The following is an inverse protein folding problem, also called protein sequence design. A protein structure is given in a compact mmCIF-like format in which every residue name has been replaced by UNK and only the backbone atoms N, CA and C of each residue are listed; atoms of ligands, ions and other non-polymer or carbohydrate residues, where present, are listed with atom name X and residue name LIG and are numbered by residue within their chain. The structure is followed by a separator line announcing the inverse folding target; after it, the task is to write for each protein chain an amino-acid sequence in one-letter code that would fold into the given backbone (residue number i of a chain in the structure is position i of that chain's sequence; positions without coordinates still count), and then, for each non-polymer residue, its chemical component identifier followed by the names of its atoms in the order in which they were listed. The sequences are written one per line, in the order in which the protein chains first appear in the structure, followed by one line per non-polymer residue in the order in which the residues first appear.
data_IF_583830647903
#
_entry.id   IF_583830647903
#
_cell.length_a   1.000
_cell.length_b   1.000
_cell.length_c   1.000
_cell.angle_alpha   90.00
_cell.angle_beta   90.00
_cell.angle_gamma   90.00
#
_symmetry.space_group_name_H-M   'P 1'
#
loop_
_entity.id
_entity.type
_entity.pdbx_description
1 polymer ?
#
# COMPACT_ATOMS: atom_id res chain seq x y z
N UNK A 1 -28.38 9.38 -16.91
CA UNK A 1 -27.59 9.25 -15.57
C UNK A 1 -26.16 8.57 -15.73
N UNK A 2 -25.51 9.02 -15.04
CA UNK A 2 -24.05 9.16 -14.21
C UNK A 2 -23.90 7.45 -14.34
N UNK A 3 -23.10 6.88 -14.55
CA UNK A 3 -22.34 5.40 -14.90
C UNK A 3 -22.47 4.92 -13.18
N UNK A 4 -22.32 4.05 -12.57
CA UNK A 4 -21.80 4.46 -10.89
C UNK A 4 -20.80 3.67 -11.64
N UNK A 5 -19.52 4.51 -10.92
CA UNK A 5 -18.06 4.29 -11.55
C UNK A 5 -18.12 3.01 -10.50
N UNK A 6 -17.32 2.09 -10.99
CA UNK A 6 -17.20 0.71 -10.12
C UNK A 6 -15.64 1.07 -9.35
N UNK A 7 -15.49 1.24 -8.29
CA UNK A 7 -14.20 1.35 -7.67
C UNK A 7 -13.87 -0.06 -6.84
N UNK A 8 -12.57 -0.55 -7.40
CA UNK A 8 -12.40 -1.67 -6.63
C UNK A 8 -11.29 -1.71 -5.73
N UNK A 9 -11.01 -2.25 -4.64
CA UNK A 9 -9.98 -2.00 -3.47
C UNK A 9 -8.90 -2.93 -4.27
N UNK A 10 -7.42 -2.33 -4.62
CA UNK A 10 -6.28 -2.52 -4.83
C UNK A 10 -6.41 -3.69 -3.90
N UNK A 11 -6.05 -4.69 -4.03
CA UNK A 11 -5.89 -5.91 -3.00
C UNK A 11 -4.36 -6.14 -2.81
N UNK A 12 -3.44 -6.98 -3.44
CA UNK A 12 -2.12 -7.38 -3.35
C UNK A 12 -1.10 -6.10 -4.29
N UNK A 13 -1.51 -5.53 -5.27
CA UNK A 13 -1.65 -4.57 -5.96
C UNK A 13 -0.49 -3.23 -5.25
N UNK A 14 -1.02 -2.90 -3.81
CA UNK A 14 -0.44 -2.30 -2.88
C UNK A 14 0.75 -2.17 -2.71
N UNK A 15 0.94 -3.87 -2.41
CA UNK A 15 2.37 -4.11 -2.29
C UNK A 15 3.35 -3.50 -2.56
N UNK A 16 3.37 -3.22 -4.00
CA UNK A 16 4.39 -2.52 -4.12
C UNK A 16 4.78 -1.45 -3.71
N UNK A 17 3.40 0.10 -3.37
CA UNK A 17 3.66 1.04 -2.53
C UNK A 17 4.17 0.62 -1.02
N UNK A 18 4.08 -0.10 -0.82
CA UNK A 18 4.26 -0.51 1.15
C UNK A 18 5.74 -1.33 0.71
N UNK A 19 6.30 -1.92 -0.04
CA UNK A 19 7.92 -2.49 0.07
C UNK A 19 8.40 -0.86 -0.61
N UNK A 20 8.08 -0.12 -1.45
CA UNK A 20 8.42 1.33 -1.52
C UNK A 20 8.77 2.05 -0.71
N UNK A 21 7.89 2.39 0.00
CA UNK A 21 7.34 2.48 1.35
C UNK A 21 8.61 2.47 2.77
N UNK A 22 8.23 1.45 2.51
CA UNK A 22 9.21 0.58 4.12
C UNK A 22 10.80 0.83 3.76
N UNK A 23 10.94 0.67 2.09
CA UNK A 23 12.47 1.12 1.73
C UNK A 23 13.31 2.76 2.55
N UNK A 24 11.68 2.86 1.60
CA UNK A 24 11.94 5.21 1.68
C UNK A 24 12.40 5.14 4.10
N UNK A 25 11.30 4.39 4.12
CA UNK A 25 11.51 4.64 5.70
C UNK A 25 12.18 4.06 6.72
N UNK A 26 13.52 3.52 5.62
CA UNK A 26 14.19 2.37 6.57
C UNK A 26 13.86 0.89 7.41
N UNK A 27 11.97 0.76 7.35
CA UNK A 27 11.57 -0.07 7.54
C UNK A 27 12.36 -1.06 7.82
N UNK A 28 12.14 -1.56 6.62
CA UNK A 28 13.08 -2.79 5.48
C UNK A 28 14.31 -2.44 5.16
N UNK A 29 15.07 -3.58 4.67
CA UNK A 29 15.81 -3.52 3.49
C UNK A 29 16.20 -4.40 2.10
N UNK A 30 16.73 -3.90 1.37
CA UNK A 30 16.81 -4.85 0.44
C UNK A 30 17.08 -6.39 0.09
N UNK A 31 17.80 -6.98 1.12
CA UNK A 31 18.14 -7.96 1.92
C UNK A 31 17.29 -8.58 2.86
N UNK A 32 16.61 -7.90 3.87
CA UNK A 32 16.25 -8.67 4.73
C UNK A 32 15.58 -7.99 6.06
N UNK A 33 15.38 -7.09 5.83
CA UNK A 33 14.73 -6.54 7.10
C UNK A 33 13.01 -6.60 7.39
N UNK A 34 13.08 -7.41 8.44
CA UNK A 34 11.95 -7.21 9.30
C UNK A 34 12.71 -8.35 10.45
N UNK A 35 12.58 -7.83 11.25
CA UNK A 35 12.67 -8.41 12.92
C UNK A 35 11.98 -9.04 13.55
N UNK A 36 11.42 -10.31 13.18
CA UNK A 36 10.55 -11.37 13.66
C UNK A 36 11.21 -12.51 13.23
N UNK A 37 10.86 -13.42 13.88
CA UNK A 37 11.75 -14.45 14.15
C UNK A 37 11.57 -15.12 12.54
N UNK A 38 11.01 -14.57 11.47
CA UNK A 38 11.48 -15.16 10.14
C UNK A 38 12.17 -14.28 9.71
N UNK A 39 13.34 -14.15 8.61
CA UNK A 39 14.23 -13.50 7.73
C UNK A 39 13.44 -13.62 6.29
N UNK A 40 12.28 -12.74 6.45
CA UNK A 40 11.97 -13.13 4.82
C UNK A 40 12.68 -11.69 4.34
N UNK A 41 12.86 -12.04 3.04
CA UNK A 41 13.17 -10.88 1.92
C UNK A 41 12.54 -10.21 1.47
N UNK A 42 11.98 -8.62 0.77
CA UNK A 42 11.36 -7.81 0.43
C UNK A 42 10.95 -8.75 -1.13
N UNK A 43 11.81 -9.79 -1.78
CA UNK A 43 11.86 -10.46 -3.03
C UNK A 43 10.91 -11.44 -2.92
N UNK A 44 11.12 -12.16 -1.22
CA UNK A 44 10.72 -13.66 -1.51
C UNK A 44 9.35 -13.04 -1.08
N UNK A 45 8.83 -12.05 -0.37
CA UNK A 45 7.48 -11.78 -0.05
C UNK A 45 6.81 -11.02 -1.14
N UNK A 46 7.37 -10.60 -2.22
CA UNK A 46 6.57 -10.02 -3.30
C UNK A 46 6.10 -11.05 -4.20
N UNK A 47 6.92 -11.79 -4.39
CA UNK A 47 7.09 -13.09 -5.00
C UNK A 47 5.92 -14.01 -4.86
N UNK A 48 5.79 -14.56 -3.14
CA UNK A 48 4.34 -15.07 -2.94
C UNK A 48 3.51 -14.59 -1.91
N UNK A 49 3.74 -12.73 -2.34
CA UNK A 49 2.84 -11.99 -2.04
C UNK A 49 2.59 -12.06 -0.40
N UNK A 50 3.11 -12.37 0.21
CA UNK A 50 3.12 -12.67 1.57
C UNK A 50 2.38 -11.70 2.50
N UNK A 51 1.12 -11.78 2.76
CA UNK A 51 0.49 -10.51 3.42
C UNK A 51 1.05 -10.10 5.19
N UNK A 52 1.36 -11.05 5.49
CA UNK A 52 2.22 -11.05 6.85
C UNK A 52 3.36 -9.93 7.29
N UNK A 53 3.47 -10.21 5.97
CA UNK A 53 5.00 -8.89 5.65
C UNK A 53 4.46 -7.95 5.42
N UNK A 54 4.00 -7.70 4.61
CA UNK A 54 3.56 -6.48 4.15
C UNK A 54 2.41 -5.82 5.53
N UNK A 55 1.70 -6.29 5.74
CA UNK A 55 1.09 -5.76 7.21
C UNK A 55 1.70 -5.35 8.34
N UNK A 56 2.80 -5.97 8.67
CA UNK A 56 3.92 -5.64 9.31
C UNK A 56 4.78 -4.28 8.89
N UNK A 57 5.57 -4.21 7.40
CA UNK A 57 5.86 -3.02 7.53
C UNK A 57 4.64 -1.76 7.03
N UNK A 58 4.00 -1.92 6.54
CA UNK A 58 2.31 -1.14 6.82
C UNK A 58 2.41 -0.56 8.06
N UNK A 59 2.13 -1.36 9.06
CA UNK A 59 1.60 -0.87 10.62
C UNK A 59 3.33 -0.18 11.23
N UNK A 60 4.38 -0.63 10.87
CA UNK A 60 5.06 0.21 11.14
C UNK A 60 5.65 1.54 10.71
N UNK A 61 5.16 1.83 9.51
CA UNK A 61 5.24 3.32 8.38
C UNK A 61 4.03 3.80 9.04
N UNK A 62 3.29 3.22 9.36
CA UNK A 62 1.66 3.78 9.84
C UNK A 62 0.92 4.57 9.23
N UNK A 63 0.40 5.76 9.60
CA UNK A 63 -0.73 6.38 8.52
C UNK A 63 0.54 7.25 7.49
N UNK A 64 1.86 7.80 7.48
CA UNK A 64 2.63 8.22 6.58
C UNK A 64 2.22 7.21 5.08
N UNK A 65 1.60 5.81 5.32
CA UNK A 65 1.66 5.34 3.92
C UNK A 65 0.83 6.30 2.69
N UNK A 66 -0.43 6.96 3.34
CA UNK A 66 -1.08 7.82 2.62
C UNK A 66 -0.38 8.74 2.00
N UNK A 67 1.07 9.54 2.62
CA UNK A 67 1.98 10.28 1.61
C UNK A 67 2.31 9.55 0.63
N UNK A 68 3.30 8.29 0.27
CA UNK A 68 2.89 7.29 -0.20
C UNK A 68 2.28 6.78 -1.38
N UNK A 69 1.31 6.51 -1.04
CA UNK A 69 0.02 6.73 -1.85
C UNK A 69 -0.16 7.41 -2.92
N UNK A 70 -0.53 8.81 -2.30
CA UNK A 70 -0.54 10.20 -3.19
C UNK A 70 0.56 10.55 -4.25
N UNK A 71 1.81 10.41 -3.37
CA UNK A 71 3.17 10.88 -4.45
C UNK A 71 3.10 9.60 -5.66
N UNK A 72 2.40 8.23 -5.50
CA UNK A 72 2.46 7.14 -6.59
C UNK A 72 1.21 7.83 -7.29
N UNK A 73 0.24 8.68 -7.29
CA UNK A 73 -0.97 8.85 -7.59
C UNK A 73 -2.56 8.68 -7.55
N UNK A 74 -2.30 7.77 -6.28
CA UNK A 74 -3.48 6.47 -5.68
C UNK A 74 -4.35 8.16 -4.67
N UNK A 75 -5.99 8.27 -5.43
CA UNK A 75 -6.66 9.51 -4.87
C UNK A 75 -6.58 10.49 -5.49
N UNK A 76 -5.82 10.41 -6.59
CA UNK A 76 -6.10 11.68 -7.64
C UNK A 76 -6.05 11.29 -9.01
N UNK A 77 -6.75 11.91 -10.54
CA UNK A 77 -7.00 11.46 -11.35
C UNK A 77 -6.03 11.56 -12.32
N UNK A 78 -5.55 10.12 -13.52
CA UNK A 78 -4.30 10.54 -13.89
C UNK A 78 -4.40 11.36 -14.93
N UNK A 79 -5.27 11.98 -15.28
CA UNK A 79 -5.28 13.27 -16.44
C UNK A 79 -5.08 12.44 -18.13
N UNK A 80 -5.63 11.31 -18.12
CA UNK A 80 -6.24 10.52 -19.09
C UNK A 80 -7.43 11.23 -20.14
N UNK A 81 -7.76 12.50 -19.80
CA UNK A 81 -8.98 13.01 -20.21
C UNK A 81 -10.13 12.32 -20.85
N UNK A 82 -10.82 10.94 -19.86
CA UNK A 82 -11.39 10.44 -20.11
C UNK A 82 -12.64 11.52 -19.62
N UNK A 83 -13.77 11.35 -20.17
CA UNK A 83 -15.36 11.52 -19.35
C UNK A 83 -15.37 10.81 -17.75
N UNK A 84 -15.38 11.63 -17.06
CA UNK A 84 -16.12 10.61 -15.79
C UNK A 84 -15.30 9.88 -14.93
N UNK A 85 -13.88 9.97 -15.03
CA UNK A 85 -12.63 9.33 -14.62
C UNK A 85 -12.95 9.66 -12.98
N UNK A 86 -12.63 8.54 -12.32
CA UNK A 86 -13.12 8.92 -11.14
C UNK A 86 -11.07 8.52 -9.75
N UNK A 87 -10.94 9.40 -9.41
CA UNK A 87 -9.85 9.84 -8.66
C UNK A 87 -9.95 8.38 -7.28
N UNK A 88 -10.82 7.72 -7.17
CA UNK A 88 -10.57 6.80 -6.04
C UNK A 88 -10.78 7.00 -4.54
N UNK A 89 -10.16 6.59 -3.84
CA UNK A 89 -10.33 7.22 -2.46
C UNK A 89 -9.44 6.40 -1.64
N UNK A 90 -8.83 7.16 -0.76
CA UNK A 90 -7.82 7.09 0.24
C UNK A 90 -8.55 7.27 1.27
N UNK A 91 -7.75 6.63 2.81
CA UNK A 91 -8.57 6.66 3.79
C UNK A 91 -8.35 8.15 4.18
N UNK A 92 -9.22 8.94 5.23
CA UNK A 92 -8.91 10.17 5.88
C UNK A 92 -8.25 9.91 7.34
N UNK A 93 -8.77 8.91 8.10
CA UNK A 93 -7.86 8.75 9.38
C UNK A 93 -7.93 7.05 9.50
N UNK A 94 -7.02 6.32 9.45
CA UNK A 94 -7.17 5.16 10.51
C UNK A 94 -6.25 5.30 11.78
N UNK A 95 -6.67 4.70 12.94
CA UNK A 95 -5.86 4.32 13.65
C UNK A 95 -5.10 2.92 14.31
N UNK A 96 -4.20 2.73 15.11
CA UNK A 96 -4.13 0.86 15.49
C UNK A 96 -4.23 -0.32 14.72
N UNK A 97 -4.59 -1.07 14.80
CA UNK A 97 -4.56 -2.45 13.69
C UNK A 97 -5.20 -2.27 12.41
N UNK A 98 -6.13 -1.33 12.42
CA UNK A 98 -6.54 -1.07 11.00
C UNK A 98 -5.72 -0.30 9.78
N UNK A 99 -4.67 -0.07 10.35
CA UNK A 99 -3.60 0.83 9.33
C UNK A 99 -2.90 -0.85 8.79
N UNK A 100 -2.52 -1.42 9.56
CA UNK A 100 -2.16 -3.26 9.02
C UNK A 100 -2.78 -3.26 7.78
N UNK A 101 -4.49 -3.54 7.50
CA UNK A 101 -5.23 -3.70 6.60
C UNK A 101 -4.90 -2.70 5.34
N UNK A 102 -4.15 -1.99 5.62
CA UNK A 102 -4.23 -0.57 4.54
C UNK A 102 -3.13 -1.34 3.10
N UNK A 103 -1.91 -2.09 3.69
CA UNK A 103 -1.33 -2.79 3.03
C UNK A 103 -1.17 -3.88 2.45
N UNK A 104 -2.07 -4.67 3.08
CA UNK A 104 -2.85 -6.22 2.65
C UNK A 104 -4.32 -6.61 2.85
N UNK A 105 -4.85 -6.91 2.08
CA UNK A 105 -6.17 -8.12 2.06
C UNK A 105 -5.93 -8.72 3.54
#
# INVERSE_FOLDING_TARGET
MPRCVKVSKPCSTIKLITGLAGLSEKVIDWAYKISDSTRVSLTSALVHSKNEYFQTVGGRIGFKMILFAKLLGLGEKTGINVRNEFQGRLPAAKSGFAVNHMSSH
#
